data_IF_416662826966
#
_entry.id   IF_416662826966
#
_cell.length_a   1.000
_cell.length_b   1.000
_cell.length_c   1.000
_cell.angle_alpha   90.00
_cell.angle_beta   90.00
_cell.angle_gamma   90.00
#
_symmetry.space_group_name_H-M   'P 1'
#
loop_
_entity.id
_entity.type
_entity.pdbx_description
1 polymer ?
#
# COMPACT_ATOMS: atom_id res chain seq x y z
N UNK A 1 48.02 26.95 15.46
CA UNK A 1 47.68 26.83 14.13
C UNK A 1 47.28 25.46 14.55
N UNK A 2 45.90 25.52 15.02
CA UNK A 2 44.66 25.43 14.52
C UNK A 2 44.06 24.05 13.71
N UNK A 3 43.93 23.09 14.43
CA UNK A 3 42.88 21.90 14.05
C UNK A 3 42.45 21.49 13.14
N UNK A 4 43.32 20.84 12.41
CA UNK A 4 42.13 20.05 10.88
C UNK A 4 41.47 19.51 11.02
N UNK A 5 40.57 19.71 11.27
CA UNK A 5 39.12 18.86 11.95
C UNK A 5 38.88 18.05 10.42
N UNK A 6 38.39 17.00 10.67
CA UNK A 6 37.97 16.12 9.43
C UNK A 6 36.64 16.95 9.13
N UNK A 7 36.57 17.27 7.72
CA UNK A 7 35.33 17.56 6.72
C UNK A 7 34.39 16.30 6.24
N UNK A 8 34.25 15.04 7.01
CA UNK A 8 33.19 14.50 6.34
C UNK A 8 31.69 14.68 5.77
N UNK A 9 31.54 15.56 4.97
CA UNK A 9 31.11 15.62 3.78
C UNK A 9 29.98 14.02 3.53
N UNK A 10 29.44 13.68 4.26
CA UNK A 10 28.75 12.32 3.67
C UNK A 10 27.29 13.81 3.34
N UNK A 11 26.78 13.57 2.48
CA UNK A 11 25.39 14.36 1.59
C UNK A 11 24.70 12.64 1.71
N UNK A 12 24.33 11.83 2.62
CA UNK A 12 23.34 11.39 2.93
C UNK A 12 22.34 11.78 3.60
N UNK A 13 21.04 12.71 2.79
CA UNK A 13 20.08 13.12 3.13
C UNK A 13 19.49 13.58 2.00
N UNK A 14 18.28 12.95 1.96
CA UNK A 14 17.23 12.30 2.05
C UNK A 14 16.64 11.42 1.02
N UNK A 15 16.51 10.34 1.18
CA UNK A 15 15.94 9.15 0.65
C UNK A 15 14.62 8.81 1.49
N UNK A 16 14.11 9.22 1.74
CA UNK A 16 12.77 9.43 2.55
C UNK A 16 11.88 7.71 2.06
N UNK A 17 12.06 6.59 2.77
CA UNK A 17 11.62 5.58 2.22
C UNK A 17 10.48 5.84 2.23
N UNK A 18 9.56 6.94 2.54
CA UNK A 18 8.18 6.83 2.78
C UNK A 18 6.85 7.13 1.93
N UNK A 19 7.02 6.61 0.44
CA UNK A 19 6.44 6.84 -1.07
C UNK A 19 6.79 5.40 -1.54
N UNK A 20 6.66 4.55 -1.01
CA UNK A 20 6.35 2.77 -1.56
C UNK A 20 5.26 3.04 -2.08
N UNK A 21 4.15 3.48 -2.76
CA UNK A 21 2.80 3.29 -2.55
C UNK A 21 2.61 1.59 -3.14
N UNK A 22 2.12 0.90 -2.21
CA UNK A 22 1.70 -0.46 -2.13
C UNK A 22 0.64 -1.31 -2.17
N UNK A 23 -0.26 -0.24 -3.65
CA UNK A 23 -1.58 -0.62 -3.91
C UNK A 23 -1.54 -1.58 -4.90
N UNK A 24 -0.60 -1.75 -5.96
CA UNK A 24 -0.46 -3.12 -6.72
C UNK A 24 -0.61 -4.52 -6.41
N UNK A 25 0.48 -3.92 -5.06
CA UNK A 25 0.74 -5.17 -4.20
C UNK A 25 -0.11 -5.64 -3.54
N UNK A 26 -1.18 -4.77 -3.00
CA UNK A 26 -2.24 -4.73 -2.47
C UNK A 26 -3.50 -5.21 -2.68
N UNK A 27 -3.45 -4.84 -4.09
CA UNK A 27 -4.51 -5.69 -5.30
C UNK A 27 -4.18 -6.80 -5.72
N UNK A 28 -2.76 -7.40 -5.61
CA UNK A 28 -2.51 -8.56 -6.28
C UNK A 28 -2.56 -10.21 -4.95
N UNK A 29 -2.32 -9.02 -3.70
CA UNK A 29 -2.80 -9.82 -2.42
C UNK A 29 -4.31 -10.32 -2.48
N UNK A 30 -4.88 -9.52 -2.65
CA UNK A 30 -6.64 -9.71 -2.47
C UNK A 30 -6.93 -10.60 -3.83
N UNK A 31 -6.08 -10.44 -4.50
CA UNK A 31 -6.69 -10.85 -6.27
C UNK A 31 -6.49 -12.46 -5.75
N UNK A 32 -5.17 -12.62 -4.98
CA UNK A 32 -4.50 -14.55 -4.53
C UNK A 32 -5.75 -15.02 -3.44
N UNK A 33 -5.78 -14.24 -2.51
CA UNK A 33 -6.89 -14.52 -1.35
C UNK A 33 -8.29 -14.89 -2.18
N UNK A 34 -8.75 -14.08 -2.90
CA UNK A 34 -10.32 -14.53 -3.21
C UNK A 34 -10.04 -15.41 -3.86
N UNK A 35 -9.66 -15.97 -4.61
CA UNK A 35 -9.18 -17.25 -5.70
C UNK A 35 -9.69 -18.63 -4.27
N UNK A 36 -9.33 -18.12 -3.08
CA UNK A 36 -9.39 -19.54 -1.97
C UNK A 36 -10.32 -19.02 -0.75
N UNK A 37 -10.35 -17.81 -0.66
CA UNK A 37 -11.56 -17.19 0.30
C UNK A 37 -13.01 -17.90 0.51
N UNK A 38 -12.72 -18.45 2.37
CA UNK A 38 -14.42 -18.86 2.77
C UNK A 38 -14.52 -18.02 3.28
N UNK A 39 -15.24 -16.82 3.06
CA UNK A 39 -15.90 -15.74 3.01
C UNK A 39 -17.69 -16.21 2.42
N UNK A 40 -18.56 -15.63 3.29
CA UNK A 40 -19.71 -15.69 3.21
C UNK A 40 -19.93 -14.14 2.30
N UNK A 41 -21.43 -14.78 1.28
CA UNK A 41 -21.29 -13.78 -0.25
C UNK A 41 -21.65 -12.32 0.06
N UNK A 42 -21.72 -11.72 1.54
CA UNK A 42 -22.15 -10.26 1.51
C UNK A 42 -20.56 -9.76 2.11
N UNK A 43 -19.99 -10.59 2.44
CA UNK A 43 -18.37 -10.19 2.77
C UNK A 43 -17.47 -10.28 1.77
N UNK A 44 -17.93 -11.01 0.63
CA UNK A 44 -17.04 -11.25 -0.82
C UNK A 44 -17.76 -10.07 -1.69
N UNK A 45 -18.79 -9.64 -2.03
CA UNK A 45 -19.32 -8.61 -2.36
C UNK A 45 -18.46 -7.11 -1.78
N UNK A 46 -18.36 -7.31 -0.67
CA UNK A 46 -17.53 -6.09 -0.05
C UNK A 46 -16.03 -5.97 -0.37
N UNK A 47 -15.78 -6.92 -0.12
CA UNK A 47 -14.15 -7.15 -0.37
C UNK A 47 -13.97 -6.57 -2.03
N UNK A 48 -14.63 -7.27 -2.97
CA UNK A 48 -14.94 -6.67 -4.41
C UNK A 48 -14.95 -5.01 -4.43
N UNK A 49 -16.25 -4.51 -3.70
CA UNK A 49 -16.54 -3.13 -4.10
C UNK A 49 -15.10 -2.59 -3.57
N UNK A 50 -14.63 -2.60 -2.72
CA UNK A 50 -13.55 -2.10 -2.04
C UNK A 50 -12.47 -2.17 -2.71
N UNK A 51 -11.85 -3.17 -3.48
CA UNK A 51 -10.87 -3.96 -4.63
C UNK A 51 -11.10 -2.26 -5.69
N UNK A 52 -12.20 -2.57 -6.29
CA UNK A 52 -12.86 -1.56 -7.57
C UNK A 52 -12.74 -0.57 -6.99
N UNK A 53 -12.63 -0.23 -6.28
CA UNK A 53 -12.92 0.99 -5.70
C UNK A 53 -11.60 1.96 -5.45
N UNK A 54 -10.76 0.87 -4.69
CA UNK A 54 -9.29 1.13 -4.58
C UNK A 54 -8.10 0.89 -5.59
N UNK A 55 -8.84 0.49 -6.87
CA UNK A 55 -8.22 0.52 -8.23
C UNK A 55 -8.52 1.46 -8.89
N UNK A 56 -9.65 2.16 -8.71
CA UNK A 56 -10.02 3.23 -9.87
C UNK A 56 -9.36 4.10 -9.02
N UNK A 57 -9.38 4.38 -7.64
CA UNK A 57 -8.64 5.38 -6.49
C UNK A 57 -6.96 5.37 -7.15
N UNK A 58 -6.29 4.12 -7.73
CA UNK A 58 -5.03 4.19 -7.74
C UNK A 58 -4.84 4.53 -8.94
N UNK A 59 -6.32 4.34 -10.37
CA UNK A 59 -5.81 4.86 -11.74
C UNK A 59 -5.80 6.36 -11.47
N UNK A 60 -6.50 6.70 -10.69
CA UNK A 60 -6.79 8.67 -10.66
C UNK A 60 -5.79 9.12 -9.72
N UNK A 61 -4.98 8.48 -9.12
CA UNK A 61 -3.85 9.09 -8.69
C UNK A 61 -3.89 9.31 -7.20
N UNK A 62 -5.22 9.23 -6.43
CA UNK A 62 -5.61 9.21 -5.12
C UNK A 62 -4.92 7.90 -4.29
N UNK A 63 -3.72 7.51 -3.94
CA UNK A 63 -2.91 6.79 -3.60
C UNK A 63 -3.17 6.57 -2.26
N UNK A 64 -3.63 7.89 -1.50
CA UNK A 64 -4.02 7.50 -0.06
C UNK A 64 -5.39 6.75 0.01
N UNK A 65 -6.37 7.04 -1.03
CA UNK A 65 -7.57 6.56 -0.32
C UNK A 65 -7.41 5.07 -1.12
N UNK A 66 -7.06 4.85 -1.98
CA UNK A 66 -6.57 3.80 -2.76
C UNK A 66 -6.20 2.86 -1.07
N UNK A 67 -5.04 3.08 -0.94
CA UNK A 67 -4.66 2.08 0.46
C UNK A 67 -5.07 2.36 1.49
N UNK A 68 -6.58 2.95 1.42
CA UNK A 68 -7.35 2.84 2.61
C UNK A 68 -8.50 1.80 2.50
N UNK A 69 -8.99 1.50 0.99
CA UNK A 69 -9.88 1.18 0.79
C UNK A 69 -9.47 -0.53 0.64
N UNK A 70 -8.14 -0.94 0.18
CA UNK A 70 -7.83 -1.70 -0.02
C UNK A 70 -6.89 -2.62 1.04
N UNK A 71 -7.06 -2.04 2.13
CA UNK A 71 -6.48 -2.09 3.51
C UNK A 71 -7.51 -2.69 4.11
N UNK A 72 -9.02 -2.11 3.81
CA UNK A 72 -10.33 -2.71 4.33
C UNK A 72 -10.85 -4.35 3.81
N UNK A 73 -10.11 -4.32 2.09
CA UNK A 73 -10.72 -5.27 1.47
C UNK A 73 -9.69 -6.55 2.27
N UNK A 74 -8.30 -5.94 2.57
CA UNK A 74 -7.59 -7.51 2.86
C UNK A 74 -8.09 -7.51 4.54
N UNK A 75 -8.35 -6.57 5.08
CA UNK A 75 -8.85 -7.33 6.46
C UNK A 75 -10.41 -8.17 6.56
N UNK A 76 -10.79 -7.78 5.21
CA UNK A 76 -11.68 -8.63 5.53
C UNK A 76 -11.54 -9.91 5.08
N UNK A 77 -10.79 -9.88 4.16
CA UNK A 77 -10.37 -11.50 4.36
C UNK A 77 -8.89 -12.15 5.18
N UNK A 78 -8.88 -11.58 6.11
CA UNK A 78 -8.17 -11.59 7.31
C UNK A 78 -6.28 -11.77 6.63
N UNK A 79 -5.87 -11.02 6.22
CA UNK A 79 -4.60 -11.17 5.35
C UNK A 79 -3.72 -9.72 5.52
#
# INVERSE_FOLDING_TARGET
MKNLTFAALLVLGLASPALASHCPMDMKKIEAAMKTAMLDDAKKKKVMELYEKGKAEHESGNHKASEADLAEAMKLLGI
#
